data_IF_399743141560
#
_entry.id   IF_399743141560
#
_cell.length_a   1.000
_cell.length_b   1.000
_cell.length_c   1.000
_cell.angle_alpha   90.00
_cell.angle_beta   90.00
_cell.angle_gamma   90.00
#
_symmetry.space_group_name_H-M   'P 1'
#
loop_
_entity.id
_entity.type
_entity.pdbx_description
1 polymer ?
#
# COMPACT_ATOMS: atom_id res chain seq x y z
N UNK A 1 13.96 -9.70 9.64
CA UNK A 1 13.54 -8.15 8.86
C UNK A 1 12.19 -8.26 8.89
N UNK A 2 11.64 -6.65 8.69
CA UNK A 2 10.36 -6.19 8.69
C UNK A 2 10.25 -5.71 7.63
N UNK A 3 8.71 -5.78 6.90
CA UNK A 3 8.60 -5.76 5.57
C UNK A 3 7.33 -5.01 6.67
N UNK A 4 7.17 -4.10 5.37
CA UNK A 4 6.10 -2.89 5.02
C UNK A 4 5.30 -3.04 4.05
N UNK A 5 4.29 -2.47 3.83
CA UNK A 5 3.30 -2.48 2.36
C UNK A 5 2.94 -0.77 1.95
N UNK A 6 2.87 -0.29 0.95
CA UNK A 6 2.23 0.78 1.07
C UNK A 6 1.50 0.77 -0.09
N UNK A 7 0.57 1.43 0.27
CA UNK A 7 -0.82 1.58 -0.85
C UNK A 7 -1.00 3.08 -1.52
N UNK A 8 -0.46 2.83 -2.09
CA UNK A 8 -0.60 4.65 -2.69
C UNK A 8 -1.93 4.66 -3.46
N UNK A 9 -2.62 5.45 -3.97
CA UNK A 9 -3.54 5.87 -4.83
C UNK A 9 -3.57 7.92 -4.75
N UNK A 10 -3.71 8.05 -6.62
CA UNK A 10 -3.47 9.32 -7.15
C UNK A 10 -4.79 10.07 -6.08
N UNK A 11 -4.40 11.15 -5.81
CA UNK A 11 -5.35 12.09 -5.31
C UNK A 11 -5.88 13.70 -5.55
N UNK A 12 -6.53 14.28 -5.74
CA UNK A 12 -6.70 16.24 -6.51
C UNK A 12 -6.11 16.84 -5.42
N UNK A 13 -4.83 17.67 -6.14
CA UNK A 13 -4.00 18.57 -5.62
C UNK A 13 -2.94 17.88 -4.28
N UNK A 14 -2.41 19.04 -4.25
CA UNK A 14 -1.36 18.52 -3.18
C UNK A 14 -1.43 17.55 -1.73
N UNK A 15 -2.92 17.93 -1.14
CA UNK A 15 -3.58 17.44 -0.27
C UNK A 15 -4.75 16.84 0.03
N UNK A 16 -5.21 16.77 -1.89
CA UNK A 16 -6.41 15.67 -1.34
C UNK A 16 -7.20 16.66 -1.23
N UNK A 17 -8.61 16.20 -1.10
CA UNK A 17 -9.84 16.66 -1.00
C UNK A 17 -10.67 15.75 0.65
N UNK A 18 -11.73 16.44 0.95
CA UNK A 18 -12.22 15.67 1.99
C UNK A 18 -12.75 14.80 1.86
N UNK A 19 -13.44 14.25 0.69
CA UNK A 19 -13.97 12.67 0.37
C UNK A 19 -12.70 11.89 -0.18
N UNK A 20 -11.41 12.32 -0.62
CA UNK A 20 -10.24 11.95 -0.60
C UNK A 20 -9.61 11.57 1.00
N UNK A 21 -9.90 11.98 2.19
CA UNK A 21 -9.59 12.26 3.65
C UNK A 21 -10.46 10.72 3.94
N UNK A 22 -11.87 10.92 3.70
CA UNK A 22 -12.67 10.02 3.98
C UNK A 22 -12.28 8.58 3.37
N UNK A 23 -12.03 8.99 2.12
CA UNK A 23 -11.91 7.55 1.42
C UNK A 23 -10.31 6.78 2.11
N UNK A 24 -9.33 7.29 2.14
CA UNK A 24 -8.44 7.49 2.95
C UNK A 24 -8.76 6.67 4.71
N UNK A 25 -9.44 7.09 5.12
CA UNK A 25 -9.73 6.62 6.62
C UNK A 25 -10.70 5.32 6.17
N UNK A 26 -11.58 5.32 5.46
CA UNK A 26 -13.01 4.14 4.81
C UNK A 26 -11.54 2.59 4.42
N UNK A 27 -10.80 3.57 3.99
CA UNK A 27 -9.53 1.95 3.63
C UNK A 27 -8.27 1.51 4.65
N UNK A 28 -7.81 2.78 5.37
CA UNK A 28 -7.34 2.35 6.59
C UNK A 28 -8.15 1.12 7.41
N UNK A 29 -9.49 1.61 7.56
CA UNK A 29 -10.19 0.56 8.54
C UNK A 29 -10.82 -0.55 7.77
N UNK A 30 -10.52 -0.87 6.61
CA UNK A 30 -10.77 -1.95 5.73
C UNK A 30 -10.11 -2.79 5.57
N UNK A 31 -8.36 -2.01 5.52
CA UNK A 31 -7.12 -2.90 5.30
C UNK A 31 -7.10 -3.55 6.46
N UNK A 32 -7.13 -2.61 7.54
CA UNK A 32 -6.95 -3.27 9.04
C UNK A 32 -7.55 -4.17 9.43
N UNK A 33 -8.86 -4.53 9.07
CA UNK A 33 -9.88 -5.30 9.10
C UNK A 33 -9.52 -6.84 8.63
N UNK A 34 -9.39 -6.70 7.65
CA UNK A 34 -9.15 -7.60 6.58
C UNK A 34 -7.82 -8.44 6.81
N UNK A 35 -6.80 -7.71 7.02
CA UNK A 35 -5.45 -8.03 7.52
C UNK A 35 -5.37 -8.72 8.95
N UNK A 36 -5.93 -7.99 10.06
CA UNK A 36 -6.45 -8.87 11.54
C UNK A 36 -6.60 -10.18 11.01
N UNK A 37 -8.28 -10.18 10.57
CA UNK A 37 -9.18 -11.19 10.40
C UNK A 37 -8.24 -12.81 9.54
N UNK A 38 -6.92 -12.57 8.65
CA UNK A 38 -5.86 -13.42 8.32
C UNK A 38 -4.92 -13.39 8.86
N UNK A 39 -4.52 -12.71 10.34
CA UNK A 39 -3.26 -12.45 10.84
C UNK A 39 -1.85 -12.40 9.80
N UNK A 40 -2.27 -11.31 8.83
CA UNK A 40 -1.66 -11.19 8.04
C UNK A 40 -0.77 -9.86 8.11
N UNK A 41 -0.86 -8.96 9.20
CA UNK A 41 -0.36 -7.75 9.24
C UNK A 41 -1.22 -6.29 10.13
N UNK A 42 -1.10 -5.15 10.42
CA UNK A 42 -1.94 -4.38 10.57
C UNK A 42 -1.83 -3.41 9.58
N UNK A 43 -3.13 -2.09 9.93
CA UNK A 43 -3.10 -0.71 9.37
C UNK A 43 -3.75 0.28 10.05
N UNK A 44 -2.91 1.42 9.86
CA UNK A 44 -3.14 2.40 10.81
C UNK A 44 -2.99 3.61 10.50
N UNK A 45 -1.63 4.39 9.64
CA UNK A 45 -1.34 5.30 9.31
C UNK A 45 -1.75 5.58 8.10
N UNK A 46 -2.18 6.10 7.72
CA UNK A 46 -2.16 7.17 6.69
C UNK A 46 -1.63 8.71 6.38
N UNK A 47 -1.10 9.04 5.41
CA UNK A 47 -0.71 10.47 4.91
C UNK A 47 -1.02 10.92 3.69
N UNK A 48 -1.30 12.00 3.58
CA UNK A 48 -2.12 12.73 1.28
C UNK A 48 -0.70 13.84 1.79
N UNK A 49 0.87 13.18 0.39
CA UNK A 49 1.22 14.13 0.31
C UNK A 49 1.62 13.92 -1.20
N UNK A 50 2.21 15.29 -2.15
CA UNK A 50 2.54 15.12 -3.23
C UNK A 50 1.64 14.60 -4.33
N UNK A 51 0.24 14.78 -3.85
CA UNK A 51 -0.62 14.19 -5.10
C UNK A 51 -1.30 13.05 -4.74
N UNK A 52 -0.89 12.34 -3.66
CA UNK A 52 -1.09 11.03 -3.47
C UNK A 52 -1.44 10.38 -2.20
N UNK A 53 -2.40 9.64 -1.70
CA UNK A 53 -2.82 9.47 -0.15
C UNK A 53 -1.47 7.94 -0.44
N UNK A 54 -1.07 7.92 0.58
CA UNK A 54 -0.37 6.54 0.95
C UNK A 54 -1.38 5.88 2.01
N UNK A 55 -1.30 4.78 2.13
CA UNK A 55 -1.85 3.81 3.40
C UNK A 55 -1.16 2.58 3.62
N UNK A 56 -0.14 2.71 4.74
CA UNK A 56 0.62 1.52 5.39
C UNK A 56 0.53 1.13 6.41
N UNK A 57 0.41 -0.42 5.82
CA UNK A 57 0.45 -1.65 6.15
C UNK A 57 1.67 -1.82 6.87
N UNK A 58 1.73 -2.47 8.61
CA UNK A 58 2.64 -2.41 9.18
C UNK A 58 2.68 -4.01 9.90
N UNK A 59 3.86 -4.67 10.21
CA UNK A 59 4.07 -5.87 10.88
C UNK A 59 3.45 -6.92 10.06
N UNK A 60 3.64 -6.53 8.63
CA UNK A 60 3.77 -7.67 7.68
C UNK A 60 4.17 -9.14 7.32
N UNK A 61 3.69 -10.27 8.47
CA UNK A 61 4.71 -11.43 8.00
C UNK A 61 4.52 -12.10 6.93
N UNK A 62 3.68 -12.13 5.76
CA UNK A 62 4.00 -12.74 4.70
C UNK A 62 3.49 -11.79 3.56
N UNK A 63 3.82 -10.81 2.72
CA UNK A 63 4.17 -9.63 1.55
C UNK A 63 3.04 -10.16 0.76
N UNK A 64 2.84 -11.64 0.24
CA UNK A 64 2.08 -12.26 -0.57
C UNK A 64 0.66 -12.36 -0.30
N UNK A 65 0.36 -12.74 0.72
CA UNK A 65 -0.81 -12.74 1.61
C UNK A 65 -1.17 -11.56 1.81
N UNK A 66 -0.70 -10.32 2.49
CA UNK A 66 -0.75 -9.49 2.40
C UNK A 66 -1.23 -8.73 1.20
N UNK A 67 -0.84 -8.76 0.12
CA UNK A 67 -1.27 -8.00 -1.18
C UNK A 67 -2.51 -9.07 -2.04
N UNK A 68 -2.28 -10.60 -1.22
CA UNK A 68 -3.53 -11.07 -2.14
C UNK A 68 -4.75 -9.70 -1.33
N UNK A 69 -4.67 -9.76 0.35
CA UNK A 69 -5.57 -8.82 0.81
C UNK A 69 -6.16 -7.92 0.63
N UNK A 70 -4.69 -6.72 0.42
CA UNK A 70 -5.04 -5.53 0.02
C UNK A 70 -5.90 -5.27 -1.24
N UNK A 71 -5.31 -6.25 -2.35
CA UNK A 71 -6.04 -5.94 -3.83
C UNK A 71 -7.34 -6.58 -3.75
N UNK A 72 -7.60 -7.50 -2.82
CA UNK A 72 -9.26 -8.02 -2.68
C UNK A 72 -10.41 -6.31 -1.87
N UNK A 73 -9.51 -5.77 -1.07
CA UNK A 73 -10.02 -4.25 -0.64
C UNK A 73 -10.68 -3.77 -1.91
N UNK A 74 -8.77 -3.55 -2.35
CA UNK A 74 -8.72 -2.31 -3.88
C UNK A 74 -10.15 -2.46 -4.83
N UNK A 75 -10.17 -3.61 -5.13
CA UNK A 75 -11.30 -4.33 -5.91
C UNK A 75 -12.81 -4.06 -5.44
N UNK A 76 -12.74 -4.12 -3.98
CA UNK A 76 -14.11 -3.86 -3.28
C UNK A 76 -14.54 -2.59 -3.82
N UNK A 77 -13.70 -1.34 -3.29
CA UNK A 77 -13.71 -0.23 -3.61
C UNK A 77 -12.85 0.41 -5.34
N UNK A 78 -13.52 -0.54 -6.24
CA UNK A 78 -12.91 -0.06 -7.31
C UNK A 78 -11.70 0.49 -7.92
N UNK A 79 -10.96 1.12 -6.78
CA UNK A 79 -9.88 1.24 -6.73
C UNK A 79 -8.21 0.46 -7.13
N UNK A 80 -8.52 -0.57 -7.60
CA UNK A 80 -7.35 -1.50 -7.65
C UNK A 80 -6.49 -1.31 -9.27
N UNK A 81 -7.12 -0.45 -10.56
CA UNK A 81 -6.66 -0.39 -11.44
C UNK A 81 -6.00 1.61 -11.13
N UNK A 82 -5.90 2.41 -10.26
CA UNK A 82 -5.19 2.79 -9.64
C UNK A 82 -4.39 3.24 -8.61
N UNK A 83 -4.31 1.94 -8.20
CA UNK A 83 -3.08 1.51 -7.03
C UNK A 83 -2.00 1.23 -7.33
N UNK A 84 -1.14 1.78 -6.70
CA UNK A 84 0.42 1.44 -6.28
C UNK A 84 0.44 0.74 -5.27
N UNK A 85 0.75 -0.47 -5.06
CA UNK A 85 1.49 -1.24 -4.26
C UNK A 85 2.93 -1.33 -4.03
N UNK A 86 3.28 -0.99 -2.84
CA UNK A 86 5.02 -1.07 -2.69
C UNK A 86 5.45 -2.37 -1.91
N UNK A 87 6.38 -2.78 -1.69
CA UNK A 87 6.73 -3.79 -0.41
C UNK A 87 7.88 -2.62 0.34
N UNK A 88 8.06 -2.63 1.15
CA UNK A 88 9.25 -1.29 1.58
C UNK A 88 9.76 -2.27 2.27
N UNK A 89 11.33 -2.88 2.19
CA UNK A 89 12.08 -3.38 3.53
C UNK A 89 12.69 -2.58 4.07
N UNK A 90 13.47 -2.06 5.39
CA UNK A 90 14.25 -1.58 6.01
C UNK A 90 15.60 -2.40 6.47
N UNK A 91 16.73 -1.93 6.35
CA UNK A 91 17.82 -2.33 6.08
C UNK A 91 18.09 -2.68 8.01
N UNK A 92 18.57 -3.63 8.65
CA UNK A 92 18.31 -3.57 9.82
C UNK A 92 19.81 -2.70 10.63
N UNK A 93 20.72 -2.45 9.56
CA UNK A 93 21.71 -2.03 9.95
C UNK A 93 21.87 -0.49 9.96
N UNK A 94 20.78 -0.31 8.80
CA UNK A 94 20.29 1.49 8.97
C UNK A 94 18.75 1.40 8.55
N UNK A 95 18.03 2.36 9.53
CA UNK A 95 16.79 2.18 9.46
C UNK A 95 15.95 3.28 8.57
N UNK A 96 16.98 4.35 7.79
CA UNK A 96 16.94 5.08 7.24
C UNK A 96 17.03 4.54 5.37
N UNK A 97 18.10 3.60 5.38
CA UNK A 97 17.66 2.22 4.05
C UNK A 97 16.56 1.76 3.89
N UNK A 98 15.65 2.69 3.36
CA UNK A 98 14.29 1.92 2.91
C UNK A 98 14.74 1.36 1.08
N UNK A 99 14.45 0.03 1.27
CA UNK A 99 14.83 -0.16 0.10
C UNK A 99 12.64 -0.67 -0.58
N UNK A 100 12.92 -0.20 -2.08
CA UNK A 100 11.61 -0.20 -2.46
C UNK A 100 10.87 -0.99 -3.85
N UNK A 101 10.06 -2.04 -3.49
CA UNK A 101 9.88 -2.99 -4.53
C UNK A 101 8.16 -2.30 -5.13
N UNK A 102 8.23 -2.29 -6.43
CA UNK A 102 6.64 -2.14 -6.86
C UNK A 102 5.89 -3.92 -6.54
N UNK A 103 4.68 -4.20 -5.95
CA UNK A 103 4.38 -5.23 -5.50
C UNK A 103 2.72 -5.15 -7.14
N UNK A 104 2.60 -3.85 -7.05
CA UNK A 104 1.64 -4.23 -7.77
C UNK A 104 1.46 -2.26 -8.51
N UNK A 105 1.25 -2.37 -9.85
CA UNK A 105 1.08 -3.39 -10.53
C UNK A 105 2.21 -3.90 -11.11
N UNK A 106 2.03 -5.63 -11.21
CA UNK A 106 3.35 -5.96 -11.64
C UNK A 106 3.80 -5.21 -13.56
N UNK A 107 4.88 -4.59 -12.96
CA UNK A 107 5.58 -3.83 -14.20
C UNK A 107 5.88 -5.70 -14.80
N UNK A 108 5.21 -5.83 -15.90
CA UNK A 108 6.12 -6.91 -16.98
C UNK A 108 7.17 -6.08 -17.10
N UNK A 109 8.51 -7.00 -17.01
CA UNK A 109 9.40 -5.81 -17.67
C UNK A 109 9.35 -5.61 -18.75
N UNK A 110 9.70 -4.75 -19.09
CA UNK A 110 9.79 -4.73 -20.40
C UNK A 110 10.96 -4.97 -21.00
N UNK A 111 10.95 -6.22 -21.66
CA UNK A 111 11.77 -6.53 -22.11
C UNK A 111 12.58 -5.66 -23.68
N UNK A 112 13.49 -4.96 -23.21
CA UNK A 112 13.87 -4.13 -24.48
C UNK A 112 14.81 -5.01 -25.12
N UNK A 113 14.28 -5.66 -26.44
CA UNK A 113 14.03 -6.06 -27.60
C UNK A 113 15.10 -5.08 -28.03
N UNK A 114 16.58 -5.46 -27.91
CA UNK A 114 17.81 -4.81 -28.71
C UNK A 114 18.30 -5.54 -30.06
#
# INVERSE_FOLDING_TARGET
MTFEIVVQLPVTGAFGTDEEFDLRTQLERDFNAALVAENAGESGRGETDGGRMSVYLESVTDHDVALRIVKGVLVRHKLLHRATVLLETRCEADSDDIERRVLWPLQSAAVRVA
#
